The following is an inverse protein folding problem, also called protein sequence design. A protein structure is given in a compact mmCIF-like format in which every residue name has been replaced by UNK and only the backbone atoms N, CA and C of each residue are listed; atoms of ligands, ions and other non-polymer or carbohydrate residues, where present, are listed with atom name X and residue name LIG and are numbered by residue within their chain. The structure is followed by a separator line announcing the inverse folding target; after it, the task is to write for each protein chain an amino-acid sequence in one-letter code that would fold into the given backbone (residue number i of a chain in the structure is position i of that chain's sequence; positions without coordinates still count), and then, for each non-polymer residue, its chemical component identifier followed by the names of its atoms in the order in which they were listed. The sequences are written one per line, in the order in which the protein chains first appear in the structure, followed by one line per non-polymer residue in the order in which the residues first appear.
data_IF_716018149196
#
_entry.id   IF_716018149196
#
_cell.length_a   1.000
_cell.length_b   1.000
_cell.length_c   1.000
_cell.angle_alpha   90.00
_cell.angle_beta   90.00
_cell.angle_gamma   90.00
#
_symmetry.space_group_name_H-M   'P 1'
#
loop_
_entity.id
_entity.type
_entity.pdbx_description
1 polymer ?
2 non-polymer ?
3 non-polymer ?
4 water ?
#
# COMPACT_ATOMS: atom_id res chain seq x y z
N UNK A 21 3.68 -23.97 16.83
CA UNK A 21 2.45 -23.79 17.60
C UNK A 21 2.60 -22.74 18.73
N UNK A 22 3.82 -22.12 18.85
CA UNK A 22 4.15 -21.09 19.85
C UNK A 22 5.52 -20.42 19.58
N UNK A 23 5.63 -19.10 19.82
CA UNK A 23 6.88 -18.35 19.66
C UNK A 23 7.04 -17.24 20.70
N UNK A 24 8.29 -16.94 21.01
CA UNK A 24 8.62 -15.94 22.01
C UNK A 24 9.21 -14.70 21.37
N UNK A 25 8.75 -13.52 21.82
CA UNK A 25 9.27 -12.22 21.40
C UNK A 25 9.40 -11.35 22.64
N UNK A 26 10.67 -11.05 23.00
CA UNK A 26 11.10 -10.22 24.15
C UNK A 26 10.52 -10.75 25.47
N UNK A 27 10.63 -12.07 25.65
CA UNK A 27 10.13 -12.80 26.81
C UNK A 27 8.67 -13.20 26.68
N UNK A 28 7.87 -12.39 25.97
CA UNK A 28 6.43 -12.60 25.77
C UNK A 28 6.13 -13.82 24.87
N UNK A 29 5.26 -14.71 25.35
CA UNK A 29 4.90 -15.93 24.62
C UNK A 29 3.60 -15.74 23.83
N UNK A 30 3.70 -15.85 22.48
CA UNK A 30 2.57 -15.69 21.56
C UNK A 30 2.25 -17.03 20.89
N UNK A 31 1.03 -17.52 21.06
CA UNK A 31 0.60 -18.78 20.45
C UNK A 31 0.00 -18.54 19.07
N UNK A 32 0.51 -19.25 18.05
CA UNK A 32 0.08 -19.11 16.65
C UNK A 32 -1.33 -19.62 16.42
N UNK A 33 -2.20 -18.74 15.89
CA UNK A 33 -3.58 -18.99 15.49
C UNK A 33 -3.61 -19.57 14.08
N UNK A 34 -2.92 -18.91 13.11
CA UNK A 34 -2.82 -19.27 11.69
C UNK A 34 -1.68 -18.48 10.99
N UNK A 35 -1.38 -18.83 9.74
CA UNK A 35 -0.40 -18.13 8.92
C UNK A 35 -1.18 -17.34 7.87
N UNK A 36 -0.92 -16.05 7.81
CA UNK A 36 -1.57 -15.13 6.88
C UNK A 36 -0.83 -15.12 5.55
N UNK A 37 0.40 -14.61 5.55
CA UNK A 37 1.19 -14.51 4.34
C UNK A 37 2.61 -15.01 4.48
N UNK A 38 3.36 -14.91 3.36
CA UNK A 38 4.76 -15.30 3.21
C UNK A 38 5.35 -14.68 1.94
N UNK A 39 6.62 -14.29 2.04
CA UNK A 39 7.39 -13.71 0.94
C UNK A 39 8.78 -14.33 0.85
N UNK A 40 8.80 -15.66 0.73
CA UNK A 40 10.02 -16.44 0.68
C UNK A 40 10.63 -16.52 2.06
N UNK A 41 11.60 -15.59 2.33
CA UNK A 41 12.30 -15.45 3.61
C UNK A 41 11.35 -15.15 4.78
N UNK A 42 10.28 -14.38 4.51
CA UNK A 42 9.27 -13.98 5.50
C UNK A 42 8.05 -14.93 5.62
N UNK A 43 7.31 -14.79 6.74
CA UNK A 43 6.08 -15.51 7.13
C UNK A 43 5.31 -14.64 8.16
N UNK A 44 4.04 -14.33 7.90
CA UNK A 44 3.23 -13.55 8.82
C UNK A 44 2.25 -14.50 9.50
N UNK A 45 2.11 -14.38 10.83
CA UNK A 45 1.24 -15.22 11.65
C UNK A 45 0.24 -14.41 12.44
N UNK A 46 -0.97 -14.94 12.52
CA UNK A 46 -1.98 -14.39 13.39
C UNK A 46 -1.72 -15.11 14.69
N UNK A 47 -1.37 -14.35 15.71
CA UNK A 47 -0.99 -14.93 17.00
C UNK A 47 -1.88 -14.41 18.12
N UNK A 48 -1.70 -14.91 19.34
CA UNK A 48 -2.44 -14.44 20.49
C UNK A 48 -1.53 -14.37 21.69
N UNK A 49 -1.63 -13.32 22.51
CA UNK A 49 -0.80 -13.26 23.72
C UNK A 49 -1.41 -14.09 24.88
N UNK A 50 -0.79 -13.99 26.07
CA UNK A 50 -1.16 -14.64 27.33
C UNK A 50 -2.60 -14.28 27.74
N UNK A 51 -3.01 -13.00 27.53
CA UNK A 51 -4.35 -12.46 27.84
C UNK A 51 -5.38 -12.64 26.69
N UNK A 52 -5.08 -13.58 25.74
CA UNK A 52 -5.89 -13.98 24.59
C UNK A 52 -6.00 -12.91 23.50
N UNK A 53 -5.32 -11.75 23.66
CA UNK A 53 -5.34 -10.62 22.70
C UNK A 53 -4.68 -10.97 21.37
N UNK A 54 -5.30 -10.52 20.26
CA UNK A 54 -4.78 -10.80 18.91
C UNK A 54 -3.72 -9.79 18.46
N UNK A 55 -2.70 -10.29 17.75
CA UNK A 55 -1.62 -9.55 17.12
C UNK A 55 -1.20 -10.32 15.87
N UNK A 56 -0.35 -9.71 15.05
CA UNK A 56 0.19 -10.31 13.84
C UNK A 56 1.68 -10.23 13.94
N UNK A 57 2.35 -11.38 13.84
CA UNK A 57 3.78 -11.39 13.94
C UNK A 57 4.38 -11.68 12.57
N UNK A 58 5.29 -10.79 12.13
CA UNK A 58 6.05 -10.96 10.90
C UNK A 58 7.36 -11.61 11.32
N UNK A 59 7.71 -12.68 10.63
CA UNK A 59 8.95 -13.40 10.89
C UNK A 59 9.83 -13.33 9.67
N UNK A 60 11.07 -12.83 9.81
CA UNK A 60 12.02 -12.81 8.69
C UNK A 60 13.20 -13.69 9.06
N UNK A 61 13.66 -14.54 8.12
CA UNK A 61 14.80 -15.43 8.35
C UNK A 61 16.00 -14.91 7.56
N UNK A 62 16.96 -14.38 8.29
CA UNK A 62 18.13 -13.74 7.74
C UNK A 62 19.27 -14.69 7.37
N UNK A 63 19.16 -15.97 7.78
CA UNK A 63 20.15 -17.03 7.55
C UNK A 63 20.83 -17.00 6.18
N UNK A 64 20.08 -16.79 5.08
CA UNK A 64 20.65 -16.75 3.72
C UNK A 64 20.67 -15.34 3.09
N UNK A 65 20.09 -14.33 3.78
CA UNK A 65 20.00 -12.96 3.29
C UNK A 65 21.33 -12.22 3.24
N UNK A 66 21.51 -11.47 2.15
CA UNK A 66 22.69 -10.66 1.78
C UNK A 66 22.81 -9.36 2.59
N UNK A 67 23.97 -8.66 2.47
CA UNK A 67 24.29 -7.42 3.18
C UNK A 67 23.38 -6.25 2.81
N UNK A 68 23.00 -6.12 1.51
CA UNK A 68 22.09 -5.09 0.99
C UNK A 68 20.66 -5.36 1.47
N UNK A 69 20.22 -6.66 1.45
CA UNK A 69 18.90 -7.16 1.89
C UNK A 69 18.68 -6.87 3.38
N UNK A 70 19.70 -7.10 4.22
CA UNK A 70 19.65 -6.84 5.65
C UNK A 70 19.48 -5.36 5.97
N UNK A 71 20.13 -4.47 5.21
CA UNK A 71 19.97 -3.03 5.47
C UNK A 71 18.60 -2.49 4.99
N UNK A 72 17.91 -3.22 4.08
CA UNK A 72 16.56 -2.89 3.59
C UNK A 72 15.54 -3.17 4.69
N UNK A 73 15.72 -4.28 5.44
CA UNK A 73 14.89 -4.64 6.58
C UNK A 73 15.24 -3.74 7.75
N UNK A 74 16.53 -3.41 7.95
CA UNK A 74 16.99 -2.51 9.02
C UNK A 74 16.40 -1.12 8.80
N UNK A 75 16.33 -0.67 7.51
CA UNK A 75 15.73 0.62 7.14
C UNK A 75 14.21 0.62 7.28
N UNK A 76 13.50 -0.36 6.70
CA UNK A 76 12.04 -0.45 6.84
C UNK A 76 11.61 -0.43 8.32
N UNK A 77 12.25 -1.22 9.22
CA UNK A 77 11.94 -1.20 10.67
C UNK A 77 12.07 0.20 11.29
N UNK A 78 13.21 0.88 11.07
CA UNK A 78 13.50 2.22 11.59
C UNK A 78 12.39 3.22 11.24
N UNK A 79 12.02 3.29 9.94
CA UNK A 79 10.98 4.16 9.42
C UNK A 79 9.64 3.77 9.95
N UNK A 80 9.30 2.46 9.91
CA UNK A 80 8.05 1.95 10.46
C UNK A 80 7.94 2.24 11.96
N UNK A 81 9.07 2.33 12.67
CA UNK A 81 9.00 2.70 14.08
C UNK A 81 8.85 4.20 14.23
N UNK A 82 9.67 5.03 13.53
CA UNK A 82 9.54 6.50 13.63
C UNK A 82 8.16 6.99 13.19
N UNK A 83 7.73 6.63 11.96
CA UNK A 83 6.51 7.08 11.31
C UNK A 83 5.24 6.65 11.98
N UNK A 84 5.30 5.77 12.98
CA UNK A 84 4.13 5.30 13.73
C UNK A 84 3.51 6.45 14.51
N UNK A 85 4.39 7.32 15.07
CA UNK A 85 4.07 8.51 15.87
C UNK A 85 3.47 9.66 15.03
N UNK A 86 3.61 9.57 13.69
CA UNK A 86 3.15 10.61 12.79
C UNK A 86 1.85 10.32 12.06
N UNK A 87 1.20 9.14 12.24
CA UNK A 87 -0.08 8.82 11.59
C UNK A 87 -0.71 7.53 12.06
N UNK A 88 -1.99 7.61 12.46
CA UNK A 88 -2.78 6.45 12.85
C UNK A 88 -3.04 5.60 11.61
N UNK A 89 -2.77 6.13 10.39
CA UNK A 89 -2.98 5.43 9.10
C UNK A 89 -1.76 4.59 8.63
N UNK A 90 -0.80 4.35 9.52
CA UNK A 90 0.38 3.56 9.28
C UNK A 90 0.33 2.43 10.31
N UNK A 91 0.57 1.19 9.86
CA UNK A 91 0.46 0.00 10.69
C UNK A 91 1.24 0.11 12.01
N UNK A 92 0.56 -0.24 13.11
CA UNK A 92 1.13 -0.21 14.45
C UNK A 92 2.16 -1.31 14.55
N UNK A 93 3.32 -1.00 15.15
CA UNK A 93 4.42 -1.90 15.42
C UNK A 93 4.65 -1.74 16.90
N UNK A 94 4.25 -2.74 17.67
CA UNK A 94 4.32 -2.70 19.12
C UNK A 94 5.72 -2.98 19.61
N UNK A 95 6.36 -4.02 19.04
CA UNK A 95 7.70 -4.44 19.41
C UNK A 95 8.36 -5.25 18.30
N UNK A 96 9.68 -5.45 18.45
CA UNK A 96 10.52 -6.19 17.53
C UNK A 96 11.74 -6.75 18.18
N UNK A 97 12.20 -7.89 17.64
CA UNK A 97 13.36 -8.66 18.04
C UNK A 97 14.29 -8.80 16.82
N UNK A 98 15.51 -8.26 16.92
CA UNK A 98 16.49 -8.41 15.84
C UNK A 98 17.74 -9.08 16.38
N UNK A 99 18.16 -10.15 15.67
CA UNK A 99 19.37 -10.94 15.89
C UNK A 99 20.03 -11.11 14.52
N UNK A 100 21.08 -11.93 14.44
CA UNK A 100 21.72 -12.18 13.16
C UNK A 100 20.93 -13.21 12.38
N UNK A 101 20.11 -14.00 13.06
CA UNK A 101 19.36 -15.08 12.44
C UNK A 101 17.98 -14.71 11.95
N UNK A 102 17.23 -13.94 12.75
CA UNK A 102 15.85 -13.62 12.44
C UNK A 102 15.44 -12.17 12.75
N UNK A 103 14.15 -11.85 12.47
CA UNK A 103 13.44 -10.60 12.78
C UNK A 103 12.01 -11.00 13.18
N UNK A 104 11.59 -10.63 14.39
CA UNK A 104 10.24 -10.85 14.88
C UNK A 104 9.66 -9.45 15.08
N UNK A 105 8.60 -9.12 14.31
CA UNK A 105 7.89 -7.84 14.37
C UNK A 105 6.50 -8.13 14.90
N UNK A 106 6.13 -7.52 16.03
CA UNK A 106 4.80 -7.69 16.63
C UNK A 106 3.98 -6.46 16.26
N UNK A 107 3.00 -6.66 15.35
CA UNK A 107 2.17 -5.57 14.84
C UNK A 107 0.71 -5.76 15.14
N UNK A 108 -0.13 -4.75 14.81
CA UNK A 108 -1.55 -4.86 15.01
C UNK A 108 -2.17 -5.78 13.93
N UNK A 109 -3.28 -6.44 14.30
CA UNK A 109 -3.99 -7.41 13.45
C UNK A 109 -5.21 -6.75 12.80
N UNK A 110 -5.20 -6.78 11.47
CA UNK A 110 -6.25 -6.22 10.64
C UNK A 110 -7.31 -7.23 10.29
N UNK A 111 -8.48 -6.73 9.88
CA UNK A 111 -9.64 -7.53 9.47
C UNK A 111 -9.35 -8.26 8.14
N UNK A 112 -8.97 -7.50 7.07
CA UNK A 112 -8.65 -7.98 5.72
C UNK A 112 -7.77 -6.94 4.93
N UNK A 113 -6.99 -7.40 3.92
CA UNK A 113 -6.19 -6.51 3.06
C UNK A 113 -7.10 -5.85 2.04
N UNK A 114 -6.73 -4.68 1.53
CA UNK A 114 -7.59 -3.98 0.57
C UNK A 114 -7.78 -4.75 -0.72
N UNK A 115 -6.76 -5.47 -1.20
CA UNK A 115 -6.88 -6.23 -2.44
C UNK A 115 -7.93 -7.32 -2.35
N UNK A 116 -7.94 -8.08 -1.23
CA UNK A 116 -8.90 -9.16 -0.98
C UNK A 116 -10.31 -8.64 -0.78
N UNK A 117 -10.45 -7.48 -0.11
CA UNK A 117 -11.71 -6.80 0.14
C UNK A 117 -12.36 -6.29 -1.17
N UNK A 118 -11.54 -5.78 -2.10
CA UNK A 118 -11.99 -5.27 -3.40
C UNK A 118 -12.34 -6.40 -4.39
N UNK A 119 -11.51 -7.47 -4.41
CA UNK A 119 -11.68 -8.64 -5.26
C UNK A 119 -12.99 -9.36 -4.91
N UNK A 120 -13.40 -9.28 -3.61
CA UNK A 120 -14.65 -9.86 -3.09
C UNK A 120 -15.87 -8.98 -3.41
N UNK A 121 -15.89 -7.75 -2.84
CA UNK A 121 -16.96 -6.74 -2.95
C UNK A 121 -17.48 -6.51 -4.38
N UNK A 122 -18.79 -6.49 -4.52
CA UNK A 122 -19.44 -6.21 -5.79
C UNK A 122 -19.63 -4.69 -5.84
N UNK A 123 -20.38 -4.15 -4.85
CA UNK A 123 -20.64 -2.71 -4.72
C UNK A 123 -19.60 -2.06 -3.85
N UNK A 124 -19.46 -0.73 -3.99
CA UNK A 124 -18.60 0.13 -3.20
C UNK A 124 -19.42 1.40 -2.93
N UNK A 125 -19.83 1.62 -1.65
CA UNK A 125 -20.61 2.80 -1.24
C UNK A 125 -19.75 4.08 -1.35
N UNK A 126 -20.26 5.15 -2.02
CA UNK A 126 -19.45 6.37 -2.18
C UNK A 126 -18.84 6.94 -0.89
N UNK A 127 -19.57 6.80 0.25
CA UNK A 127 -19.13 7.26 1.58
C UNK A 127 -17.93 6.48 2.07
N UNK A 128 -17.93 5.13 1.85
CA UNK A 128 -16.80 4.26 2.24
C UNK A 128 -15.60 4.53 1.34
N UNK A 129 -15.80 4.51 0.00
CA UNK A 129 -14.75 4.78 -1.00
C UNK A 129 -14.03 6.09 -0.68
N UNK A 130 -14.79 7.19 -0.46
CA UNK A 130 -14.22 8.50 -0.16
C UNK A 130 -13.40 8.44 1.13
N UNK A 131 -13.92 7.75 2.17
CA UNK A 131 -13.25 7.61 3.47
C UNK A 131 -11.94 6.92 3.33
N UNK A 132 -11.88 5.76 2.60
CA UNK A 132 -10.66 4.99 2.33
C UNK A 132 -9.66 5.83 1.55
N UNK A 133 -10.14 6.58 0.56
CA UNK A 133 -9.32 7.48 -0.24
C UNK A 133 -8.61 8.53 0.64
N UNK A 134 -9.29 9.05 1.69
CA UNK A 134 -8.73 10.01 2.66
C UNK A 134 -7.69 9.31 3.51
N UNK A 135 -7.96 8.08 3.97
CA UNK A 135 -7.02 7.31 4.78
C UNK A 135 -5.70 7.08 4.05
N UNK A 136 -5.75 6.79 2.73
CA UNK A 136 -4.59 6.54 1.87
C UNK A 136 -3.77 7.76 1.67
N UNK A 137 -4.39 8.90 1.32
CA UNK A 137 -3.64 10.15 1.12
C UNK A 137 -2.96 10.56 2.39
N UNK A 138 -3.57 10.29 3.57
CA UNK A 138 -3.01 10.62 4.89
C UNK A 138 -1.74 9.79 5.16
N UNK A 139 -1.76 8.47 4.89
CA UNK A 139 -0.61 7.59 5.04
C UNK A 139 0.45 7.99 4.06
N UNK A 140 0.15 7.90 2.74
CA UNK A 140 1.05 8.28 1.64
C UNK A 140 1.62 9.67 1.84
N UNK A 141 0.82 10.65 2.33
CA UNK A 141 1.35 11.98 2.59
C UNK A 141 2.35 11.94 3.71
N UNK A 142 2.10 11.14 4.76
CA UNK A 142 3.02 11.04 5.90
C UNK A 142 4.40 10.62 5.43
N UNK A 143 4.49 9.48 4.69
CA UNK A 143 5.73 8.91 4.20
C UNK A 143 6.46 9.92 3.31
N UNK A 144 5.74 10.62 2.41
CA UNK A 144 6.37 11.59 1.54
C UNK A 144 7.05 12.70 2.31
N UNK A 145 6.46 13.13 3.44
CA UNK A 145 7.03 14.14 4.32
C UNK A 145 8.37 13.69 4.91
N UNK A 146 8.57 12.38 5.12
CA UNK A 146 9.87 11.96 5.64
C UNK A 146 10.84 11.52 4.52
N UNK A 147 10.55 12.00 3.31
CA UNK A 147 11.35 11.76 2.12
C UNK A 147 11.29 10.34 1.57
N UNK A 148 10.15 9.65 1.76
CA UNK A 148 9.99 8.30 1.24
C UNK A 148 9.03 8.29 0.07
N UNK A 149 9.42 7.67 -1.05
CA UNK A 149 8.47 7.42 -2.13
C UNK A 149 8.29 5.92 -2.29
N UNK A 150 7.07 5.46 -2.11
CA UNK A 150 6.77 4.03 -2.18
C UNK A 150 6.99 3.42 -3.56
N UNK A 151 6.54 4.13 -4.59
CA UNK A 151 6.67 3.70 -5.98
C UNK A 151 5.76 2.52 -6.35
N UNK A 152 5.95 1.39 -5.69
CA UNK A 152 5.15 0.20 -5.99
C UNK A 152 3.88 0.10 -5.17
N UNK A 153 2.91 0.96 -5.46
CA UNK A 153 1.67 0.96 -4.68
C UNK A 153 0.62 0.05 -5.29
N UNK A 154 0.01 -0.78 -4.44
CA UNK A 154 -1.00 -1.75 -4.88
C UNK A 154 -1.97 -1.89 -3.69
N UNK A 155 -3.23 -2.37 -3.88
CA UNK A 155 -4.15 -2.48 -2.73
C UNK A 155 -3.65 -3.37 -1.60
N UNK A 156 -2.74 -4.32 -1.91
CA UNK A 156 -2.12 -5.20 -0.94
C UNK A 156 -1.25 -4.48 0.13
N UNK A 157 -0.75 -3.25 -0.14
CA UNK A 157 0.09 -2.51 0.85
C UNK A 157 -0.80 -1.81 1.89
N UNK A 158 -2.14 -1.95 1.74
CA UNK A 158 -3.19 -1.40 2.60
C UNK A 158 -3.97 -2.48 3.34
N UNK A 159 -4.41 -2.17 4.54
CA UNK A 159 -5.06 -3.15 5.38
C UNK A 159 -6.17 -2.51 6.21
N UNK A 160 -7.40 -3.07 6.16
CA UNK A 160 -8.55 -2.56 6.91
C UNK A 160 -8.47 -2.99 8.38
N UNK A 161 -8.29 -2.04 9.31
CA UNK A 161 -8.20 -2.28 10.77
C UNK A 161 -9.08 -1.26 11.46
N UNK A 162 -10.13 -1.71 12.18
CA UNK A 162 -11.12 -0.85 12.86
C UNK A 162 -11.84 0.07 11.83
N UNK A 163 -12.21 -0.56 10.71
CA UNK A 163 -12.87 0.06 9.57
C UNK A 163 -12.10 1.16 8.89
N UNK A 164 -10.83 1.34 9.28
CA UNK A 164 -9.92 2.36 8.80
C UNK A 164 -8.76 1.75 8.00
N UNK A 165 -8.37 2.37 6.88
CA UNK A 165 -7.24 1.88 6.09
C UNK A 165 -5.90 2.27 6.72
N UNK A 166 -4.92 1.38 6.63
CA UNK A 166 -3.59 1.52 7.22
C UNK A 166 -2.52 0.97 6.30
N UNK A 167 -1.36 1.66 6.25
CA UNK A 167 -0.25 1.33 5.37
C UNK A 167 0.66 0.35 6.05
N UNK A 168 0.93 -0.77 5.39
CA UNK A 168 1.76 -1.81 5.99
C UNK A 168 3.17 -1.74 5.41
N UNK A 169 3.29 -1.49 4.09
CA UNK A 169 4.55 -1.39 3.36
C UNK A 169 4.96 0.05 3.04
N UNK A 170 6.24 0.40 3.27
CA UNK A 170 6.80 1.70 2.89
C UNK A 170 7.53 1.60 1.54
N UNK A 171 7.52 0.38 0.97
CA UNK A 171 8.16 0.03 -0.30
C UNK A 171 9.68 0.02 -0.23
N UNK A 172 10.26 0.01 1.02
CA UNK A 172 11.71 0.01 1.32
C UNK A 172 12.26 -1.40 1.16
N UNK A 173 11.85 -2.34 2.02
CA UNK A 173 12.29 -3.73 1.96
C UNK A 173 11.46 -4.53 0.96
N UNK A 174 11.64 -5.87 0.97
CA UNK A 174 10.93 -6.79 0.08
C UNK A 174 9.54 -7.11 0.67
N UNK A 175 8.46 -6.87 -0.12
CA UNK A 175 7.06 -7.09 0.25
C UNK A 175 6.70 -8.58 0.32
N UNK A 176 6.00 -9.00 1.41
CA UNK A 176 5.58 -10.40 1.66
C UNK A 176 4.44 -10.87 0.75
N UNK A 190 1.62 -10.69 -8.65
CA UNK A 190 2.44 -9.51 -8.87
C UNK A 190 2.01 -8.69 -10.08
N UNK A 191 0.87 -7.97 -9.94
CA UNK A 191 0.23 -7.16 -10.98
C UNK A 191 1.05 -5.90 -11.39
N UNK A 192 1.10 -5.63 -12.72
CA UNK A 192 1.79 -4.50 -13.36
C UNK A 192 0.77 -3.37 -13.73
N UNK A 193 -0.47 -3.51 -13.23
CA UNK A 193 -1.60 -2.60 -13.45
C UNK A 193 -1.52 -1.24 -12.72
N UNK A 194 -0.51 -1.02 -11.88
CA UNK A 194 -0.38 0.23 -11.11
C UNK A 194 0.95 0.93 -11.36
N UNK A 195 1.63 0.58 -12.46
CA UNK A 195 2.93 1.16 -12.78
C UNK A 195 2.86 2.62 -13.29
N UNK A 196 3.63 3.55 -12.68
CA UNK A 196 3.66 4.93 -13.19
C UNK A 196 4.40 5.00 -14.52
N UNK A 197 3.94 5.81 -15.50
CA UNK A 197 4.61 5.86 -16.82
C UNK A 197 6.10 6.21 -16.77
N UNK A 198 6.48 7.16 -15.90
CA UNK A 198 7.87 7.60 -15.73
C UNK A 198 8.80 6.44 -15.33
N UNK A 199 8.27 5.46 -14.57
CA UNK A 199 9.00 4.28 -14.09
C UNK A 199 9.37 3.35 -15.25
N UNK A 200 8.40 3.07 -16.14
CA UNK A 200 8.57 2.24 -17.35
C UNK A 200 9.53 2.94 -18.32
N UNK A 201 9.47 4.28 -18.42
CA UNK A 201 10.36 5.07 -19.27
C UNK A 201 11.74 5.31 -18.62
N UNK A 202 11.88 5.05 -17.28
CA UNK A 202 13.14 5.21 -16.52
C UNK A 202 14.05 3.97 -16.61
N UNK A 203 13.97 3.22 -17.73
CA UNK A 203 14.77 2.02 -17.95
C UNK A 203 16.22 2.34 -18.37
N UNK A 204 16.43 3.46 -19.08
CA UNK A 204 17.76 3.88 -19.54
C UNK A 204 18.62 4.38 -18.36
N UNK A 216 11.14 8.32 -10.71
CA UNK A 216 10.64 8.20 -9.32
C UNK A 216 10.71 9.54 -8.52
N UNK A 217 9.50 10.03 -8.16
CA UNK A 217 9.19 11.25 -7.41
C UNK A 217 7.82 11.01 -6.71
N UNK A 218 7.33 11.92 -5.81
CA UNK A 218 6.03 11.68 -5.18
C UNK A 218 4.87 11.56 -6.16
N UNK A 219 5.02 12.11 -7.39
CA UNK A 219 3.98 12.08 -8.41
C UNK A 219 3.79 10.66 -8.91
N UNK A 220 4.79 9.80 -8.69
CA UNK A 220 4.72 8.38 -9.04
C UNK A 220 3.64 7.69 -8.17
N UNK A 221 3.59 8.06 -6.86
CA UNK A 221 2.64 7.51 -5.90
C UNK A 221 1.22 8.02 -6.15
N UNK A 222 1.08 9.23 -6.70
CA UNK A 222 -0.23 9.79 -7.07
C UNK A 222 -0.88 8.88 -8.15
N UNK A 223 -0.16 8.59 -9.26
CA UNK A 223 -0.61 7.73 -10.35
C UNK A 223 -1.16 6.40 -9.82
N UNK A 224 -0.38 5.70 -8.97
CA UNK A 224 -0.71 4.42 -8.35
C UNK A 224 -1.99 4.49 -7.50
N UNK A 225 -2.14 5.55 -6.63
CA UNK A 225 -3.35 5.79 -5.82
C UNK A 225 -4.55 6.07 -6.71
N UNK A 226 -4.28 6.79 -7.81
CA UNK A 226 -5.23 7.11 -8.88
C UNK A 226 -5.79 5.84 -9.49
N UNK A 227 -4.93 4.82 -9.68
CA UNK A 227 -5.32 3.50 -10.21
C UNK A 227 -6.14 2.69 -9.16
N UNK A 228 -5.83 2.83 -7.84
CA UNK A 228 -6.58 2.13 -6.77
C UNK A 228 -7.98 2.74 -6.64
N UNK A 229 -8.11 4.07 -6.81
CA UNK A 229 -9.38 4.79 -6.72
C UNK A 229 -10.26 4.55 -7.95
N UNK A 230 -9.63 4.48 -9.14
CA UNK A 230 -10.26 4.20 -10.44
C UNK A 230 -10.91 2.82 -10.35
N UNK A 231 -10.17 1.84 -9.83
CA UNK A 231 -10.62 0.46 -9.63
C UNK A 231 -11.69 0.40 -8.52
N UNK A 232 -11.76 1.42 -7.65
CA UNK A 232 -12.77 1.55 -6.57
C UNK A 232 -14.03 2.26 -7.12
N UNK A 233 -13.91 2.89 -8.31
CA UNK A 233 -14.99 3.65 -8.98
C UNK A 233 -15.62 2.86 -10.15
N UNK A 234 -14.78 2.46 -11.10
CA UNK A 234 -15.14 1.74 -12.32
C UNK A 234 -15.02 0.18 -12.21
N UNK A 235 -14.57 -0.33 -11.07
CA UNK A 235 -14.45 -1.76 -10.80
C UNK A 235 -13.26 -2.51 -11.40
N UNK A 236 -12.52 -1.82 -12.27
CA UNK A 236 -11.37 -2.39 -12.97
C UNK A 236 -10.24 -1.38 -13.10
N UNK A 237 -9.02 -1.89 -13.26
CA UNK A 237 -7.85 -1.04 -13.44
C UNK A 237 -7.89 -0.36 -14.81
N UNK A 238 -7.19 0.76 -14.96
CA UNK A 238 -7.25 1.52 -16.20
C UNK A 238 -6.76 0.73 -17.40
N UNK A 239 -5.68 -0.01 -17.22
CA UNK A 239 -5.19 -0.91 -18.27
C UNK A 239 -5.40 -2.42 -17.95
N UNK A 240 -6.40 -2.76 -17.12
CA UNK A 240 -6.76 -4.12 -16.71
C UNK A 240 -7.24 -4.99 -17.88
N UNK A 241 -7.83 -4.35 -18.92
CA UNK A 241 -8.35 -5.01 -20.12
C UNK A 241 -7.25 -5.49 -21.09
N UNK A 242 -6.04 -4.86 -21.04
CA UNK A 242 -4.91 -5.23 -21.91
C UNK A 242 -4.20 -6.50 -21.37
N UNK A 243 -4.60 -7.68 -21.93
CA UNK A 243 -4.15 -9.02 -21.58
C UNK A 243 -2.63 -9.19 -21.68
N UNK A 244 -2.03 -8.81 -22.83
CA UNK A 244 -0.58 -8.89 -23.05
C UNK A 244 0.14 -7.81 -22.25
N UNK A 245 1.09 -8.24 -21.41
CA UNK A 245 1.88 -7.37 -20.53
C UNK A 245 2.87 -6.48 -21.29
N UNK A 246 3.43 -6.94 -22.44
CA UNK A 246 4.35 -6.13 -23.24
C UNK A 246 3.59 -4.94 -23.83
N UNK A 247 2.33 -5.22 -24.27
CA UNK A 247 1.39 -4.27 -24.82
C UNK A 247 0.82 -3.35 -23.71
N UNK A 248 0.56 -3.92 -22.50
CA UNK A 248 0.06 -3.18 -21.34
C UNK A 248 1.07 -2.10 -20.95
N UNK A 249 2.37 -2.36 -21.15
CA UNK A 249 3.49 -1.43 -20.88
C UNK A 249 3.56 -0.35 -21.98
N UNK A 250 3.20 -0.75 -23.22
CA UNK A 250 3.18 0.12 -24.41
C UNK A 250 2.12 1.21 -24.24
N UNK A 251 0.96 0.83 -23.66
CA UNK A 251 -0.20 1.68 -23.39
C UNK A 251 0.09 2.81 -22.36
N UNK A 252 0.63 2.45 -21.17
CA UNK A 252 0.99 3.34 -20.08
C UNK A 252 2.00 4.38 -20.57
N UNK A 253 2.86 4.00 -21.53
CA UNK A 253 3.85 4.89 -22.11
C UNK A 253 3.23 5.85 -23.13
N UNK A 254 2.41 5.31 -24.09
CA UNK A 254 1.79 6.02 -25.21
C UNK A 254 0.79 7.15 -24.82
N UNK A 255 1.09 8.44 -25.16
CA UNK A 255 0.15 9.52 -24.85
C UNK A 255 -1.07 9.58 -25.79
N UNK A 256 -0.93 8.99 -27.01
CA UNK A 256 -1.99 8.90 -28.02
C UNK A 256 -3.06 7.84 -27.63
N UNK A 257 -2.93 7.28 -26.41
CA UNK A 257 -3.85 6.31 -25.82
C UNK A 257 -4.74 7.10 -24.86
N UNK A 258 -6.07 7.00 -25.03
CA UNK A 258 -7.06 7.71 -24.21
C UNK A 258 -7.66 6.81 -23.12
N UNK A 259 -7.43 7.16 -21.83
CA UNK A 259 -7.97 6.40 -20.70
C UNK A 259 -9.44 6.79 -20.50
N UNK A 260 -10.32 5.80 -20.36
CA UNK A 260 -11.77 6.01 -20.22
C UNK A 260 -12.22 6.38 -18.80
N UNK A 261 -13.03 7.45 -18.68
CA UNK A 261 -13.62 7.88 -17.42
C UNK A 261 -15.12 8.04 -17.65
N UNK A 262 -15.88 6.92 -17.65
CA UNK A 262 -17.33 7.01 -17.88
C UNK A 262 -18.04 8.01 -16.97
N UNK A 263 -19.01 8.75 -17.53
CA UNK A 263 -19.81 9.76 -16.84
C UNK A 263 -20.44 9.19 -15.55
N UNK A 264 -19.93 9.66 -14.40
CA UNK A 264 -20.35 9.22 -13.06
C UNK A 264 -21.19 10.32 -12.37
N UNK A 265 -22.09 9.99 -11.41
CA UNK A 265 -22.84 11.04 -10.71
C UNK A 265 -21.91 11.89 -9.83
N UNK A 266 -20.88 11.26 -9.21
CA UNK A 266 -19.86 11.93 -8.39
C UNK A 266 -18.95 12.71 -9.35
N UNK A 267 -19.29 13.99 -9.56
CA UNK A 267 -18.59 14.90 -10.47
C UNK A 267 -17.12 15.10 -10.10
N UNK A 268 -16.85 15.41 -8.81
CA UNK A 268 -15.51 15.65 -8.26
C UNK A 268 -14.60 14.44 -8.39
N UNK A 269 -15.15 13.24 -8.20
CA UNK A 269 -14.42 11.96 -8.28
C UNK A 269 -13.82 11.74 -9.66
N UNK A 270 -14.60 12.01 -10.72
CA UNK A 270 -14.17 11.89 -12.11
C UNK A 270 -13.02 12.87 -12.38
N UNK A 271 -13.08 14.11 -11.81
CA UNK A 271 -12.01 15.10 -11.97
C UNK A 271 -10.77 14.64 -11.19
N UNK A 272 -10.96 14.00 -10.01
CA UNK A 272 -9.82 13.50 -9.25
C UNK A 272 -9.10 12.51 -10.13
N UNK A 273 -9.83 11.49 -10.64
CA UNK A 273 -9.32 10.44 -11.51
C UNK A 273 -8.61 10.96 -12.76
N UNK A 274 -9.16 11.99 -13.40
CA UNK A 274 -8.55 12.59 -14.59
C UNK A 274 -7.25 13.35 -14.25
N UNK A 275 -7.11 13.88 -12.99
CA UNK A 275 -5.93 14.63 -12.50
C UNK A 275 -4.79 13.72 -12.03
N UNK A 276 -5.15 12.59 -11.38
CA UNK A 276 -4.19 11.61 -10.88
C UNK A 276 -3.61 10.85 -12.05
N UNK A 277 -4.43 10.44 -13.01
CA UNK A 277 -3.97 9.63 -14.14
C UNK A 277 -3.43 10.45 -15.35
N UNK A 278 -2.87 11.66 -15.08
CA UNK A 278 -2.18 12.47 -16.10
C UNK A 278 -0.85 11.76 -16.33
N UNK A 279 -0.49 11.48 -17.60
CA UNK A 279 0.77 10.79 -17.90
C UNK A 279 2.02 11.62 -17.55
N UNK A 280 2.02 12.95 -17.84
CA UNK A 280 3.18 13.79 -17.52
C UNK A 280 3.28 14.09 -16.02
N UNK A 281 4.38 13.65 -15.34
CA UNK A 281 4.54 13.92 -13.91
C UNK A 281 4.46 15.39 -13.53
N UNK A 282 4.93 16.28 -14.41
CA UNK A 282 4.91 17.73 -14.20
C UNK A 282 3.48 18.28 -14.16
N UNK A 283 2.61 17.78 -15.06
CA UNK A 283 1.21 18.19 -15.20
C UNK A 283 0.21 17.34 -14.35
N UNK A 284 0.73 16.46 -13.46
CA UNK A 284 -0.08 15.60 -12.59
C UNK A 284 -0.35 16.30 -11.26
N UNK A 285 -1.51 16.00 -10.63
CA UNK A 285 -1.90 16.57 -9.33
C UNK A 285 -0.93 16.05 -8.21
N UNK A 286 -0.61 16.90 -7.20
CA UNK A 286 0.26 16.51 -6.07
C UNK A 286 -0.55 15.96 -4.89
N UNK A 287 0.11 15.37 -3.87
CA UNK A 287 -0.63 14.89 -2.68
C UNK A 287 -1.20 16.09 -1.90
N UNK A 288 -0.46 17.24 -1.69
CA UNK A 288 -1.06 18.38 -0.95
C UNK A 288 -2.26 19.03 -1.66
N UNK A 289 -2.33 18.84 -3.00
CA UNK A 289 -3.37 19.35 -3.87
C UNK A 289 -4.60 18.49 -3.75
N UNK A 290 -4.44 17.13 -3.82
CA UNK A 290 -5.54 16.16 -3.67
C UNK A 290 -6.22 16.29 -2.34
N UNK A 291 -5.44 16.68 -1.33
CA UNK A 291 -5.90 16.86 0.04
C UNK A 291 -6.72 18.10 0.20
N UNK A 292 -6.66 19.03 -0.76
CA UNK A 292 -7.41 20.29 -0.75
C UNK A 292 -8.43 20.36 -1.89
N UNK A 293 -8.63 19.22 -2.60
CA UNK A 293 -9.56 19.05 -3.71
C UNK A 293 -10.99 19.04 -3.18
N UNK A 294 -12.04 19.40 -3.97
CA UNK A 294 -13.42 19.34 -3.43
C UNK A 294 -13.88 17.91 -3.04
N UNK A 295 -13.36 16.86 -3.74
CA UNK A 295 -13.73 15.48 -3.43
C UNK A 295 -13.52 15.15 -1.96
N UNK A 296 -12.35 15.46 -1.43
CA UNK A 296 -11.97 15.20 -0.03
C UNK A 296 -12.66 16.16 0.97
N UNK A 297 -12.78 17.44 0.61
CA UNK A 297 -13.25 18.52 1.49
C UNK A 297 -14.75 18.75 1.53
N UNK A 298 -15.46 18.78 0.37
CA UNK A 298 -16.91 19.04 0.29
C UNK A 298 -17.70 17.83 0.82
N UNK A 299 -18.61 18.09 1.80
CA UNK A 299 -19.46 17.09 2.44
C UNK A 299 -20.87 17.08 1.84
#
# INVERSE_FOLDING_TARGET
MHHHHHHSSGVDLGTENLYFQSMSVKGRIYSILKQIGSGGSSKVFQVLNEKKQIYAIKYVNLEEADNQTLDSYRNEIAYLNKLQQHSDKIIRLYDYEITDQYIYMVMECGNIDLNSWLKKKKSIDPWERKSYWKNMLEAVHTIHQHGIVHSDLKPANFLIVDGMLKLIDFGIANQMQPDTTSVVKDSQVGTVNYMPPEAIKDMSSSRENGKSKSKISPKSDVWSLGCILYYMTYGKTPFQQIINQISKLHAIIDPNHEIEFPDIPEKDLQDVLKCCLKRDPKQRISIPELLAHPYVQIQTHPVNQMAKGTTEE
#
